data_IF_639137337130
#
_entry.id   IF_639137337130
#
_cell.length_a   1.000
_cell.length_b   1.000
_cell.length_c   1.000
_cell.angle_alpha   90.00
_cell.angle_beta   90.00
_cell.angle_gamma   90.00
#
_symmetry.space_group_name_H-M   'P 1'
#
loop_
_entity.id
_entity.type
_entity.pdbx_description
1 polymer ?
#
# COMPACT_ATOMS: atom_id res chain seq x y z
N UNK A 1 -4.81 21.32 13.12
CA UNK A 1 -5.07 19.76 12.75
C UNK A 1 -4.95 20.04 11.13
N UNK A 2 -4.05 18.80 11.47
CA UNK A 2 -3.86 18.48 9.52
C UNK A 2 -5.11 18.25 8.39
N UNK A 3 -6.25 17.18 9.35
CA UNK A 3 -7.15 17.12 8.23
C UNK A 3 -7.60 18.03 7.35
N UNK A 4 -7.77 19.20 7.65
CA UNK A 4 -8.70 20.37 7.05
C UNK A 4 -7.82 20.43 5.11
N UNK A 5 -6.47 20.65 5.42
CA UNK A 5 -5.19 21.02 4.66
C UNK A 5 -5.51 20.16 3.98
N UNK A 6 -4.80 18.77 4.25
CA UNK A 6 -4.92 17.35 3.56
C UNK A 6 -6.07 16.82 2.83
N UNK A 7 -7.61 17.40 2.76
CA UNK A 7 -8.52 17.14 2.44
C UNK A 7 -9.03 18.43 1.01
N UNK A 8 -8.21 19.98 1.45
CA UNK A 8 -7.82 20.58 0.45
C UNK A 8 -6.65 20.31 -0.56
N UNK A 9 -5.89 19.52 -0.21
CA UNK A 9 -4.50 18.87 -0.88
C UNK A 9 -5.60 17.74 -2.10
N UNK A 10 -6.11 16.59 -1.41
CA UNK A 10 -6.63 15.83 -2.19
C UNK A 10 -7.81 16.46 -3.49
N UNK A 11 -8.62 17.24 -2.82
CA UNK A 11 -9.59 17.75 -3.44
C UNK A 11 -9.20 18.43 -4.96
N UNK A 12 -7.77 18.90 -4.91
CA UNK A 12 -7.41 20.05 -5.78
C UNK A 12 -7.09 19.15 -6.98
N UNK A 13 -7.62 19.11 -7.92
CA UNK A 13 -6.89 18.52 -9.14
C UNK A 13 -6.13 19.24 -9.91
N UNK A 14 -5.50 20.41 -9.61
CA UNK A 14 -4.72 20.99 -10.52
C UNK A 14 -3.14 20.31 -9.40
N UNK A 15 -3.54 19.86 -8.20
CA UNK A 15 -2.25 19.26 -8.03
C UNK A 15 -1.74 18.56 -8.82
N UNK A 16 -0.57 17.48 -8.65
CA UNK A 16 0.19 16.19 -9.44
C UNK A 16 -0.56 15.09 -8.41
N UNK A 17 -1.01 13.96 -9.26
CA UNK A 17 -1.69 12.66 -8.83
C UNK A 17 -0.56 12.09 -7.63
N UNK A 18 0.14 12.08 -7.03
CA UNK A 18 1.01 11.75 -6.29
C UNK A 18 0.81 13.02 -4.88
N UNK A 19 0.75 13.99 -5.30
CA UNK A 19 0.70 14.97 -4.07
C UNK A 19 -0.87 14.60 -3.11
N UNK A 20 -1.87 14.19 -4.46
CA UNK A 20 -2.62 14.52 -4.04
C UNK A 20 -3.29 12.58 -3.30
N UNK A 21 -2.07 11.87 -3.59
CA UNK A 21 -2.47 10.29 -3.14
C UNK A 21 -1.43 10.62 -1.76
N UNK A 22 -0.44 10.96 -1.70
CA UNK A 22 0.04 11.54 -0.11
C UNK A 22 -1.17 11.63 0.74
N UNK A 23 -2.04 13.02 0.23
CA UNK A 23 -2.79 13.68 1.26
C UNK A 23 -4.00 12.43 1.67
N UNK A 24 -4.31 11.31 0.87
CA UNK A 24 -5.05 10.38 1.15
C UNK A 24 -4.58 9.42 1.74
N UNK A 25 -3.45 9.28 1.60
CA UNK A 25 -2.26 7.93 2.82
C UNK A 25 -2.58 9.02 4.10
N UNK A 26 -2.14 10.19 4.02
CA UNK A 26 -1.97 10.89 5.32
C UNK A 26 -3.35 10.84 6.41
N UNK A 27 -4.63 10.91 5.45
CA UNK A 27 -5.44 10.95 5.70
C UNK A 27 -6.21 9.56 6.75
N UNK A 28 -5.96 8.44 5.71
CA UNK A 28 -5.91 6.70 6.06
C UNK A 28 -5.07 6.70 7.43
N UNK A 29 -3.87 7.28 7.47
CA UNK A 29 -2.95 6.94 8.47
C UNK A 29 -3.38 7.59 9.57
N UNK A 30 -4.05 9.02 9.62
CA UNK A 30 -5.14 9.70 10.88
C UNK A 30 -5.46 8.96 11.57
N UNK A 31 -6.33 7.99 10.82
CA UNK A 31 -7.53 7.11 11.32
C UNK A 31 -9.10 7.37 11.54
N UNK A 32 -9.11 8.71 11.20
CA UNK A 32 -10.51 9.76 12.08
C UNK A 32 -11.44 9.18 11.41
N UNK A 33 -12.95 8.64 11.91
CA UNK A 33 -14.20 8.50 11.51
C UNK A 33 -14.08 9.82 10.21
N UNK A 34 -14.07 10.82 10.66
CA UNK A 34 -15.06 12.02 9.93
C UNK A 34 -14.43 12.60 8.56
N UNK A 35 -13.44 11.63 8.04
CA UNK A 35 -12.70 11.24 6.64
C UNK A 35 -13.49 10.65 5.95
N UNK A 36 -14.40 9.10 6.26
CA UNK A 36 -14.99 8.51 5.68
C UNK A 36 -15.61 9.19 4.49
N UNK A 37 -16.62 9.97 4.44
CA UNK A 37 -17.21 10.62 3.48
C UNK A 37 -16.23 11.22 2.44
N UNK A 38 -15.54 11.80 2.31
CA UNK A 38 -14.49 12.04 1.54
C UNK A 38 -13.65 11.13 0.98
N UNK A 39 -13.16 10.44 1.92
CA UNK A 39 -12.47 8.93 1.46
C UNK A 39 -13.44 8.15 0.06
N UNK A 40 -14.39 8.02 0.70
CA UNK A 40 -15.71 7.28 -0.42
C UNK A 40 -15.94 8.16 -1.31
N UNK A 41 -16.32 9.33 -1.58
CA UNK A 41 -16.10 10.52 -2.69
C UNK A 41 -15.14 10.08 -3.62
N UNK A 42 -13.68 10.44 -3.00
CA UNK A 42 -12.57 10.07 -4.01
C UNK A 42 -12.08 8.35 -4.04
N UNK A 43 -12.41 7.44 -3.79
CA UNK A 43 -13.00 6.21 -4.36
C UNK A 43 -12.75 6.31 -5.80
N UNK A 44 -14.22 7.13 -6.64
CA UNK A 44 -14.25 6.74 -7.85
C UNK A 44 -12.85 7.90 -8.29
N UNK A 45 -12.43 8.44 -7.95
CA UNK A 45 -11.57 9.51 -8.82
C UNK A 45 -10.81 8.95 -10.19
N UNK A 46 -10.91 10.06 -11.22
CA UNK A 46 -9.93 9.46 -12.56
C UNK A 46 -8.68 9.15 -12.23
N UNK A 47 -7.96 9.53 -11.08
CA UNK A 47 -6.32 9.42 -10.84
C UNK A 47 -6.16 8.09 -10.46
N UNK A 48 -6.46 6.69 -10.88
CA UNK A 48 -5.49 5.66 -10.05
C UNK A 48 -5.08 5.36 -8.95
N UNK A 49 -4.20 6.06 -8.94
CA UNK A 49 -3.23 5.81 -7.51
C UNK A 49 -4.17 6.96 -6.74
N UNK A 50 -5.04 8.30 -6.58
CA UNK A 50 -5.89 8.65 -5.85
C UNK A 50 -6.77 7.33 -5.25
N UNK A 51 -7.60 6.89 -6.65
CA UNK A 51 -8.65 6.38 -6.37
C UNK A 51 -8.14 5.05 -5.06
N UNK A 52 -7.28 4.16 -5.64
CA UNK A 52 -6.71 2.97 -5.14
C UNK A 52 -6.73 3.63 -3.71
N UNK A 53 -5.32 4.83 -3.67
CA UNK A 53 -5.05 5.06 -1.81
C UNK A 53 -6.65 5.32 -1.19
N UNK A 54 -7.41 6.01 -1.44
CA UNK A 54 -8.83 6.06 -1.00
C UNK A 54 -9.22 5.16 -0.40
N UNK A 55 -9.30 3.99 -1.52
CA UNK A 55 -10.00 2.68 -1.19
C UNK A 55 -9.12 1.80 -0.01
N UNK A 56 -7.46 2.31 0.16
CA UNK A 56 -6.80 1.37 1.21
C UNK A 56 -7.04 2.45 2.62
N UNK A 57 -7.26 3.31 2.52
CA UNK A 57 -7.58 4.36 3.50
C UNK A 57 -8.95 3.75 4.08
N UNK A 58 -10.00 3.63 3.49
CA UNK A 58 -11.06 3.45 4.05
C UNK A 58 -10.95 1.62 4.51
N UNK A 59 -10.42 0.82 3.78
CA UNK A 59 -9.94 -0.49 4.25
C UNK A 59 -9.20 -0.57 5.83
N UNK A 60 -8.29 0.94 5.50
CA UNK A 60 -8.14 0.54 7.29
C UNK A 60 -8.80 1.29 8.17
N UNK A 61 -9.44 2.11 7.85
CA UNK A 61 -10.49 2.81 9.36
C UNK A 61 -11.44 1.65 9.72
N UNK A 62 -12.17 1.06 8.51
CA UNK A 62 -12.84 -0.34 8.79
C UNK A 62 -12.16 -1.21 9.57
N UNK A 63 -10.56 -1.43 9.73
CA UNK A 63 -9.63 -2.69 9.98
C UNK A 63 -9.73 -1.72 11.75
N UNK A 64 -9.16 -0.43 12.24
CA UNK A 64 -9.21 0.40 13.46
C UNK A 64 -10.71 0.19 13.95
N UNK A 65 -12.14 0.47 13.68
CA UNK A 65 -12.70 -0.16 13.43
C UNK A 65 -13.73 -1.44 14.14
N UNK A 66 -13.24 -2.40 13.49
CA UNK A 66 -13.22 -3.71 13.67
C UNK A 66 -12.42 -4.33 15.07
N UNK A 67 -13.15 -4.64 16.05
CA UNK A 67 -12.47 -5.02 17.33
C UNK A 67 -11.29 -5.98 17.60
N UNK A 68 -10.93 -6.21 16.35
CA UNK A 68 -9.21 -6.87 15.79
C UNK A 68 -8.04 -6.33 16.01
N UNK A 69 -7.85 -5.36 17.07
CA UNK A 69 -6.46 -5.21 17.33
C UNK A 69 -5.81 -5.62 17.71
N UNK A 70 -5.97 -6.74 18.24
CA UNK A 70 -5.04 -8.21 18.58
C UNK A 70 -4.15 -8.63 17.39
N UNK A 71 -4.54 -8.14 15.86
CA UNK A 71 -3.93 -9.14 14.52
C UNK A 71 -2.66 -7.73 14.59
N UNK A 72 -2.59 -6.95 15.25
CA UNK A 72 -1.38 -6.20 14.68
C UNK A 72 -0.19 -6.85 15.19
N UNK A 73 0.71 -7.88 14.64
CA UNK A 73 2.01 -8.17 14.45
C UNK A 73 2.85 -6.76 14.96
N UNK A 74 3.62 -7.09 15.99
CA UNK A 74 4.94 -5.89 15.86
C UNK A 74 5.33 -5.45 14.07
N UNK A 75 5.19 -3.87 14.02
CA UNK A 75 5.81 -3.95 12.71
C UNK A 75 7.18 -3.58 13.26
N UNK A 76 7.97 -3.99 12.04
CA UNK A 76 9.61 -3.76 12.78
C UNK A 76 10.42 -2.39 11.81
N UNK A 77 9.52 -1.91 11.11
CA UNK A 77 9.73 -0.96 10.06
C UNK A 77 9.63 0.10 11.09
N UNK A 78 8.59 0.63 12.22
CA UNK A 78 8.07 1.64 12.88
C UNK A 78 7.52 2.77 11.93
N UNK A 79 6.95 1.80 11.12
CA UNK A 79 5.95 2.33 9.91
C UNK A 79 4.39 2.65 10.04
N UNK A 80 3.75 3.62 9.51
CA UNK A 80 2.22 3.66 9.72
C UNK A 80 1.55 2.65 8.44
N UNK A 81 1.44 1.39 7.96
CA UNK A 81 1.09 0.83 7.05
C UNK A 81 -0.19 1.38 6.75
N UNK A 82 -0.13 1.26 5.25
CA UNK A 82 -1.86 1.51 4.89
C UNK A 82 -2.63 0.23 4.83
N UNK A 83 -2.26 -0.85 5.25
CA UNK A 83 -2.99 -2.02 5.88
C UNK A 83 -1.57 -2.72 6.58
N UNK A 84 -2.65 -3.49 7.60
CA UNK A 84 -2.02 -4.27 8.88
C UNK A 84 -1.55 -5.73 7.70
N UNK A 85 -0.40 -6.32 8.21
CA UNK A 85 0.10 -7.41 7.79
C UNK A 85 -1.29 -8.66 8.51
N UNK A 86 -1.19 -9.72 7.07
CA UNK A 86 -1.78 -10.88 7.88
C UNK A 86 -1.03 -11.75 8.41
N UNK A 87 -1.65 -12.26 9.52
CA UNK A 87 -1.28 -13.41 10.34
C UNK A 87 -1.70 -14.46 9.27
N UNK A 88 -0.73 -15.69 10.56
CA UNK A 88 -0.73 -17.20 10.12
C UNK A 88 -0.42 -17.87 8.45
N UNK A 89 -0.24 -16.93 8.16
CA UNK A 89 0.06 -17.57 6.84
C UNK A 89 1.13 -17.55 6.13
N UNK A 90 1.59 -19.18 5.40
CA UNK A 90 2.68 -19.24 4.90
C UNK A 90 3.06 -18.23 2.99
N UNK A 91 4.71 -18.53 3.09
CA UNK A 91 4.96 -17.60 2.22
C UNK A 91 4.05 -17.93 0.58
N UNK A 92 3.89 -18.96 0.80
CA UNK A 92 3.10 -19.76 -0.76
C UNK A 92 1.67 -19.05 -1.06
N UNK A 93 0.68 -18.77 0.84
CA UNK A 93 -0.28 -18.64 0.62
C UNK A 93 -0.21 -16.95 -0.15
N UNK A 94 0.98 -16.11 0.97
CA UNK A 94 0.81 -14.82 0.56
C UNK A 94 1.60 -14.84 -0.48
N UNK A 95 2.51 -14.98 -1.32
CA UNK A 95 2.66 -14.93 -3.02
C UNK A 95 0.96 -15.59 -3.47
N UNK A 96 0.54 -15.90 -3.63
CA UNK A 96 -0.52 -16.69 -4.45
C UNK A 96 -1.57 -14.96 -4.43
N UNK A 97 -2.32 -14.38 -2.60
CA UNK A 97 -2.50 -13.33 -2.09
C UNK A 97 -1.93 -12.30 -3.28
N UNK A 98 -0.64 -12.26 -2.90
CA UNK A 98 0.19 -10.95 -3.67
C UNK A 98 0.15 -10.90 -5.32
N UNK A 99 0.25 -11.73 -6.02
CA UNK A 99 0.49 -11.89 -7.05
C UNK A 99 -1.45 -12.16 -7.67
N UNK A 100 -1.69 -11.95 -7.41
CA UNK A 100 -3.31 -12.53 -8.05
C UNK A 100 -4.37 -10.85 -8.34
N UNK A 101 -3.97 -10.18 -9.21
CA UNK A 101 -4.71 -9.04 -9.56
C UNK A 101 -6.47 -9.35 -9.37
N UNK A 102 -6.75 -10.22 -9.35
CA UNK A 102 -8.16 -10.18 -9.03
C UNK A 102 -8.56 -10.15 -7.53
N UNK A 103 -7.44 -10.09 -6.48
CA UNK A 103 -7.80 -10.59 -5.26
C UNK A 103 -8.01 -8.79 -4.76
N UNK A 104 -8.27 -8.52 -3.69
CA UNK A 104 -8.87 -7.28 -3.26
C UNK A 104 -7.63 -6.61 -2.67
N UNK A 105 -7.44 -5.39 -3.31
CA UNK A 105 -5.81 -4.08 -3.09
C UNK A 105 -5.77 -4.37 -1.54
N UNK A 106 -6.64 -4.24 -1.07
CA UNK A 106 -6.65 -4.14 0.63
C UNK A 106 -5.62 -5.43 0.80
N UNK A 107 -6.67 -6.66 0.72
CA UNK A 107 -5.69 -7.79 0.84
C UNK A 107 -4.16 -8.44 0.47
N UNK A 108 -3.97 -7.63 -1.06
CA UNK A 108 -2.88 -7.82 -1.41
C UNK A 108 -1.96 -6.71 -0.85
N UNK A 109 -1.98 -5.67 -0.15
CA UNK A 109 -1.59 -5.06 0.99
C UNK A 109 -0.88 -5.74 2.14
N UNK A 110 -2.35 -6.07 2.87
CA UNK A 110 -1.78 -6.97 4.37
C UNK A 110 -0.80 -8.47 3.65
N UNK A 111 -1.09 -8.82 2.50
CA UNK A 111 -0.19 -10.11 2.59
C UNK A 111 1.09 -9.63 1.83
N UNK A 112 1.30 -7.69 1.40
CA UNK A 112 2.76 -7.21 1.31
C UNK A 112 3.62 -7.30 2.21
N UNK A 113 2.43 -6.61 2.93
CA UNK A 113 3.50 -5.99 4.66
C UNK A 113 4.00 -7.61 5.42
N UNK A 114 2.95 -8.18 5.27
CA UNK A 114 3.66 -9.94 6.28
C UNK A 114 4.90 -10.39 5.64
N UNK A 115 4.98 -10.14 3.85
CA UNK A 115 5.98 -10.85 3.43
C UNK A 115 7.26 -9.77 3.88
N UNK A 116 6.86 -8.68 4.03
CA UNK A 116 8.15 -7.69 4.56
C UNK A 116 8.33 -7.85 5.43
N UNK A 117 7.20 -8.13 6.54
CA UNK A 117 7.86 -8.22 8.45
C UNK A 117 8.98 -9.65 8.16
N UNK A 118 8.70 -10.63 7.56
CA UNK A 118 8.93 -12.07 7.52
C UNK A 118 10.85 -11.92 7.43
N UNK A 119 11.04 -10.53 6.37
CA UNK A 119 12.54 -10.38 6.32
C UNK A 119 13.61 -11.45 5.38
N UNK A 120 13.09 -12.63 4.95
CA UNK A 120 13.32 -13.51 4.07
C UNK A 120 14.18 -13.55 2.95
N UNK A 121 15.14 -14.21 2.51
CA UNK A 121 15.25 -14.06 1.37
C UNK A 121 13.92 -14.60 0.30
N UNK A 122 13.55 -15.88 0.83
CA UNK A 122 12.02 -16.12 -0.26
C UNK A 122 10.85 -15.06 -0.04
N UNK A 123 10.55 -14.16 0.75
CA UNK A 123 9.67 -13.41 1.00
C UNK A 123 10.34 -12.24 -0.23
N UNK A 124 11.50 -11.92 0.24
CA UNK A 124 12.19 -10.99 -0.62
C UNK A 124 11.76 -11.13 -2.01
N UNK A 125 12.25 -12.42 -2.42
CA UNK A 125 12.00 -12.76 -3.94
C UNK A 125 10.38 -12.69 -4.41
N UNK A 126 9.63 -12.90 -3.73
CA UNK A 126 8.10 -12.66 -3.91
C UNK A 126 7.60 -11.50 -4.04
N UNK A 127 8.35 -10.55 -3.12
CA UNK A 127 8.03 -9.24 -3.15
C UNK A 127 8.89 -8.33 -4.47
N UNK A 128 10.05 -9.04 -5.00
CA UNK A 128 10.62 -8.61 -6.15
C UNK A 128 10.01 -8.89 -7.21
N UNK A 129 9.41 -10.08 -7.48
CA UNK A 129 8.57 -10.50 -8.33
C UNK A 129 6.93 -9.46 -8.78
N UNK A 130 6.58 -9.05 -7.58
CA UNK A 130 5.01 -8.53 -7.57
C UNK A 130 5.59 -6.90 -8.37
N UNK A 131 6.96 -6.30 -8.62
CA UNK A 131 7.23 -5.34 -9.65
C UNK A 131 6.95 -5.12 -10.89
N UNK A 132 5.88 -6.48 -11.41
CA UNK A 132 5.36 -6.70 -12.78
C UNK A 132 3.91 -6.63 -12.51
N UNK A 133 3.20 -6.19 -11.91
CA UNK A 133 2.03 -6.81 -11.03
C UNK A 133 0.82 -5.92 -10.76
N UNK A 134 -0.45 -5.38 -10.69
CA UNK A 134 -0.99 -4.31 -10.17
C UNK A 134 -1.09 -3.25 -10.85
N UNK A 135 -1.27 -2.08 -10.30
CA UNK A 135 -1.20 -0.82 -10.96
C UNK A 135 0.07 -0.09 -10.29
N UNK A 136 0.39 1.07 -11.17
CA UNK A 136 1.87 1.83 -11.16
C UNK A 136 1.96 2.05 -9.08
N UNK A 137 0.54 2.38 -8.58
CA UNK A 137 0.98 2.68 -7.44
C UNK A 137 1.08 1.45 -6.27
N UNK A 138 0.49 0.01 -6.36
CA UNK A 138 1.25 -1.14 -6.39
C UNK A 138 2.51 -1.50 -6.04
N UNK A 139 2.97 -1.16 -7.31
CA UNK A 139 4.32 -1.51 -7.86
C UNK A 139 4.99 -0.76 -7.24
N UNK A 140 4.92 1.11 -7.22
CA UNK A 140 5.21 1.96 -6.01
C UNK A 140 5.24 1.98 -4.30
N UNK A 141 4.19 0.82 -3.97
CA UNK A 141 4.63 0.36 -2.43
C UNK A 141 5.27 -0.86 -2.82
N UNK A 142 5.25 -1.95 -3.70
CA UNK A 142 6.52 -2.99 -3.44
C UNK A 142 7.81 -2.17 -3.57
N UNK A 143 8.09 -1.42 -4.69
CA UNK A 143 9.29 -0.63 -4.53
C UNK A 143 9.83 -0.33 -3.39
N UNK A 144 8.79 0.69 -2.71
CA UNK A 144 8.93 0.96 -1.13
C UNK A 144 9.32 0.05 -0.29
N UNK A 145 8.67 -0.88 -0.18
CA UNK A 145 9.10 -1.81 0.91
C UNK A 145 10.68 -2.97 0.72
N UNK A 146 10.66 -2.77 -0.44
CA UNK A 146 12.05 -3.50 -0.54
C UNK A 146 13.32 -2.32 -0.25
N UNK A 147 12.92 -1.06 -0.75
CA UNK A 147 13.54 0.04 0.22
C UNK A 147 13.94 -0.20 1.54
N UNK A 148 13.05 -0.22 2.18
CA UNK A 148 12.48 -0.44 3.57
C UNK A 148 13.65 -1.84 4.10
N UNK A 149 12.93 -2.85 3.39
CA UNK A 149 14.32 -3.89 3.21
C UNK A 149 15.59 -3.75 3.46
N UNK A 150 16.34 -2.93 2.34
CA UNK A 150 17.49 -2.88 2.43
C UNK A 150 18.15 -3.60 1.93
N UNK A 151 17.90 -5.02 1.97
CA UNK A 151 18.37 -6.38 1.41
C UNK A 151 18.95 -6.68 0.11
N UNK A 152 20.34 -6.66 -0.03
CA UNK A 152 20.91 -7.13 -1.15
C UNK A 152 20.20 -7.82 -2.03
N UNK A 153 19.55 -8.82 -2.03
CA UNK A 153 18.64 -9.94 -2.74
C UNK A 153 17.45 -8.94 -3.30
N UNK A 154 17.17 -7.89 -2.83
CA UNK A 154 15.93 -6.92 -3.97
C UNK A 154 16.75 -6.11 -4.99
N UNK A 155 17.93 -5.91 -4.76
CA UNK A 155 18.64 -4.94 -5.87
C UNK A 155 18.57 -5.67 -7.48
N UNK A 156 18.47 -6.73 -7.72
CA UNK A 156 18.29 -6.96 -9.20
C UNK A 156 17.05 -6.85 -9.68
N UNK A 157 15.93 -7.03 -8.91
CA UNK A 157 14.34 -6.65 -8.73
C UNK A 157 14.37 -5.12 -9.39
N UNK A 158 14.97 -4.38 -8.09
CA UNK A 158 14.82 -2.28 -8.60
C UNK A 158 15.58 -2.12 -9.73
N UNK A 159 16.69 -3.17 -10.11
CA UNK A 159 17.58 -2.77 -10.94
C UNK A 159 16.69 -2.92 -12.55
N UNK A 160 15.80 -4.10 -12.25
CA UNK A 160 15.10 -4.58 -13.62
C UNK A 160 13.85 -3.55 -13.98
N UNK A 161 13.13 -3.29 -12.66
CA UNK A 161 11.94 -2.08 -12.78
C UNK A 161 12.35 -0.75 -13.77
N UNK A 162 13.73 -0.16 -12.97
CA UNK A 162 14.13 1.42 -13.31
C UNK A 162 14.43 0.57 -14.56
N UNK A 163 14.64 -0.42 -15.19
CA UNK A 163 15.50 0.03 -16.71
C UNK A 163 13.96 -0.20 -17.61
N UNK A 164 12.81 -0.90 -17.19
CA UNK A 164 11.37 -0.81 -17.84
C UNK A 164 10.95 -0.03 -18.17
N UNK A 165 11.59 0.95 -19.55
CA UNK A 165 10.88 1.58 -20.23
C UNK A 165 9.46 1.77 -20.16
N UNK A 166 8.44 0.70 -19.95
CA UNK A 166 7.51 0.61 -20.01
C UNK A 166 6.55 1.21 -19.21
N UNK A 167 7.39 1.08 -17.85
CA UNK A 167 7.13 1.63 -16.26
C UNK A 167 6.31 3.26 -16.46
N UNK A 168 7.07 4.57 -17.13
CA UNK A 168 6.42 4.99 -17.61
C UNK A 168 5.73 6.30 -18.00
N UNK A 169 4.57 5.26 -18.57
CA UNK A 169 3.12 5.70 -19.54
C UNK A 169 2.24 5.55 -18.98
#
# INVERSE_FOLDING_TARGET
RAIPLLVDILKNTNQEPMVRHEAAEALGAIGSDDISSILEEFKSDPVIEVAETCELALGRLKWLNSSNKNDSSANPFNSVDPAPPVGGKTIDELRTILLDDKSELFDRYRAMFALRNLQSPEAIKVLGQALRSGSALFRHEIAFVLGQLQHPCSVPFLIESLEDSRESE
#
